data_IF_547704946243
#
_entry.id   IF_547704946243
#
_cell.length_a   1.000
_cell.length_b   1.000
_cell.length_c   1.000
_cell.angle_alpha   90.00
_cell.angle_beta   90.00
_cell.angle_gamma   90.00
#
_symmetry.space_group_name_H-M   'P 1'
#
loop_
_entity.id
_entity.type
_entity.pdbx_description
1 polymer ?
#
# COMPACT_ATOMS: atom_id res chain seq x y z
N UNK A 1 -12.49 18.66 9.02
CA UNK A 1 -10.90 18.03 9.80
C UNK A 1 -11.61 16.37 10.19
N UNK A 2 -10.74 15.18 9.98
CA UNK A 2 -10.73 14.15 10.73
C UNK A 2 -10.88 14.04 11.78
N UNK A 3 -10.13 14.74 12.61
CA UNK A 3 -10.11 14.90 14.05
C UNK A 3 -11.50 15.75 14.66
N UNK A 4 -11.97 16.36 13.35
CA UNK A 4 -13.19 16.76 14.11
C UNK A 4 -14.56 15.80 14.02
N UNK A 5 -14.57 15.09 13.08
CA UNK A 5 -15.14 14.02 12.86
C UNK A 5 -15.59 12.99 13.71
N UNK A 6 -14.43 12.65 14.14
CA UNK A 6 -13.60 12.00 15.42
C UNK A 6 -12.68 12.25 16.90
N UNK A 7 -13.05 13.13 17.77
CA UNK A 7 -12.31 13.26 18.79
C UNK A 7 -11.21 12.44 19.18
N UNK A 8 -11.60 11.30 19.20
CA UNK A 8 -10.22 10.23 19.72
C UNK A 8 -9.32 10.37 18.96
N UNK A 9 -9.04 11.01 17.67
CA UNK A 9 -8.07 11.10 16.78
C UNK A 9 -7.34 12.51 16.89
N UNK A 10 -7.77 13.49 17.86
CA UNK A 10 -7.31 14.63 18.03
C UNK A 10 -6.09 14.89 18.51
N UNK A 11 -4.81 15.22 17.95
CA UNK A 11 -3.70 15.51 18.23
C UNK A 11 -2.90 13.85 17.36
N UNK A 12 -3.65 13.07 17.38
CA UNK A 12 -3.19 11.77 16.38
C UNK A 12 -1.81 12.47 15.15
N UNK A 13 -2.78 13.18 14.38
CA UNK A 13 -1.50 13.73 13.12
C UNK A 13 -0.43 14.52 13.65
N UNK A 14 -0.40 15.48 14.83
CA UNK A 14 0.67 16.37 15.70
C UNK A 14 1.65 15.35 16.21
N UNK A 15 1.21 14.19 16.39
CA UNK A 15 2.05 13.39 16.96
C UNK A 15 3.12 12.34 15.83
N UNK A 16 2.12 12.11 14.84
CA UNK A 16 2.95 12.10 13.79
C UNK A 16 3.98 12.60 12.96
N UNK A 17 2.83 13.61 12.83
CA UNK A 17 4.53 14.73 12.05
C UNK A 17 5.39 15.05 13.38
N UNK A 18 5.43 14.70 14.69
CA UNK A 18 6.35 15.12 15.30
C UNK A 18 7.39 13.44 15.80
N UNK A 19 7.12 12.18 15.19
CA UNK A 19 7.58 11.28 14.51
C UNK A 19 8.72 11.73 13.82
N UNK A 20 8.52 12.73 13.03
CA UNK A 20 8.99 13.00 11.99
C UNK A 20 10.60 13.59 12.21
N UNK A 21 10.49 14.10 13.57
CA UNK A 21 11.29 15.15 14.10
C UNK A 21 11.60 16.12 13.37
N UNK A 22 10.52 17.07 13.60
CA UNK A 22 11.02 18.51 12.05
C UNK A 22 11.66 19.60 13.15
N UNK A 23 12.00 19.17 14.37
CA UNK A 23 12.68 20.15 15.00
C UNK A 23 14.45 20.28 14.81
N UNK A 24 14.80 19.54 14.41
CA UNK A 24 16.24 18.73 13.88
C UNK A 24 16.49 19.02 12.86
N UNK A 25 15.24 19.18 11.60
CA UNK A 25 15.66 19.34 10.47
C UNK A 25 15.39 20.39 9.32
N UNK A 26 15.87 20.78 8.57
CA UNK A 26 15.73 22.49 7.59
C UNK A 26 14.34 22.40 7.34
N UNK A 27 14.01 23.85 7.31
CA UNK A 27 12.69 24.15 6.16
C UNK A 27 12.50 22.90 4.82
N UNK A 28 13.19 22.93 4.43
CA UNK A 28 13.40 22.07 2.85
C UNK A 28 13.25 20.41 3.12
N UNK A 29 13.75 20.04 3.90
CA UNK A 29 13.19 18.17 4.54
C UNK A 29 12.28 18.93 5.17
N UNK A 30 11.51 19.32 6.04
CA UNK A 30 10.67 19.43 6.67
C UNK A 30 9.28 19.29 5.84
N UNK A 31 9.30 20.31 4.47
CA UNK A 31 8.25 20.47 3.50
C UNK A 31 8.00 19.02 2.58
N UNK A 32 9.49 17.98 2.35
CA UNK A 32 9.55 17.03 1.32
C UNK A 32 9.31 15.91 2.38
N UNK A 33 8.91 16.12 3.60
CA UNK A 33 8.92 14.94 4.75
C UNK A 33 7.19 15.03 4.90
N UNK A 34 6.68 16.27 5.04
CA UNK A 34 5.04 16.65 5.09
C UNK A 34 4.91 15.92 3.93
N UNK A 35 5.05 16.45 2.58
CA UNK A 35 4.67 15.66 1.22
C UNK A 35 4.62 13.97 1.48
N UNK A 36 5.76 13.38 1.67
CA UNK A 36 6.31 12.22 1.53
C UNK A 36 5.19 11.08 2.62
N UNK A 37 4.85 12.20 3.64
CA UNK A 37 3.81 11.51 4.74
C UNK A 37 2.38 11.79 4.12
N UNK A 38 1.46 12.72 3.27
CA UNK A 38 0.69 12.77 2.54
C UNK A 38 0.63 11.67 1.55
N UNK A 39 1.55 11.15 1.05
CA UNK A 39 1.66 10.47 -0.27
C UNK A 39 1.57 9.04 0.65
N UNK A 40 2.11 9.11 1.98
CA UNK A 40 2.44 7.50 2.46
C UNK A 40 0.95 7.30 2.73
N UNK A 41 0.07 8.12 3.70
CA UNK A 41 -1.37 8.12 3.82
C UNK A 41 -2.39 7.86 2.83
N UNK A 42 -2.21 8.57 1.93
CA UNK A 42 -2.80 8.54 0.55
C UNK A 42 -2.66 6.98 -0.18
N UNK A 43 -1.61 6.79 0.19
CA UNK A 43 -1.06 5.06 -0.40
C UNK A 43 -1.77 3.83 0.51
N UNK A 44 -2.28 4.25 2.24
CA UNK A 44 -2.73 3.29 2.71
C UNK A 44 -4.32 3.52 2.51
N UNK A 45 -4.61 4.51 2.19
CA UNK A 45 -6.45 4.60 1.73
C UNK A 45 -6.83 4.00 0.70
N UNK A 46 -5.49 4.19 -0.17
CA UNK A 46 -5.85 3.49 -1.71
C UNK A 46 -5.55 2.03 -1.72
N UNK A 47 -4.42 1.66 -0.84
CA UNK A 47 -4.90 0.22 -0.15
C UNK A 47 -5.36 -0.19 0.59
N UNK A 48 -6.25 0.32 1.49
CA UNK A 48 -7.28 -0.51 1.84
C UNK A 48 -8.64 -0.35 1.16
N UNK A 49 -9.07 1.14 0.70
CA UNK A 49 -10.24 1.18 -0.90
C UNK A 49 -10.43 -0.87 -1.49
N UNK A 50 -8.74 -0.51 -2.23
CA UNK A 50 -8.50 -1.73 -3.34
C UNK A 50 -8.35 -3.25 -2.59
N UNK A 51 -8.13 -3.80 -1.29
CA UNK A 51 -8.65 -4.31 -0.26
C UNK A 51 -10.26 -4.61 -0.42
N UNK A 52 -10.93 -3.50 0.07
CA UNK A 52 -12.37 -3.95 0.00
C UNK A 52 -12.86 -4.15 -1.20
N UNK A 53 -12.50 -3.34 -2.24
CA UNK A 53 -13.04 -4.06 -3.57
C UNK A 53 -12.89 -5.29 -3.88
N UNK A 54 -11.92 -6.02 -3.36
CA UNK A 54 -11.24 -7.18 -4.06
C UNK A 54 -12.25 -8.30 -2.61
N UNK A 55 -12.53 -8.04 -1.99
CA UNK A 55 -13.33 -8.97 -0.84
C UNK A 55 -14.77 -8.04 -1.07
N UNK A 56 -15.52 -7.62 -1.69
CA UNK A 56 -16.67 -7.58 -2.48
C UNK A 56 -16.21 -8.45 -3.75
N UNK A 57 -15.78 -8.38 -4.18
CA UNK A 57 -15.35 -8.95 -5.52
C UNK A 57 -15.37 -10.47 -5.03
N UNK A 58 -14.69 -10.90 -4.75
CA UNK A 58 -14.77 -12.62 -4.20
C UNK A 58 -16.49 -12.84 -3.61
N UNK A 59 -16.87 -12.18 -2.40
CA UNK A 59 -18.07 -12.19 -2.53
C UNK A 59 -19.26 -12.56 -3.18
N UNK A 60 -19.17 -11.40 -4.11
CA UNK A 60 -20.12 -11.21 -5.49
C UNK A 60 -19.88 -12.65 -6.21
N UNK A 61 -18.43 -13.15 -6.55
CA UNK A 61 -18.33 -14.30 -7.51
C UNK A 61 -18.92 -15.77 -6.36
N UNK A 62 -18.30 -15.64 -5.10
CA UNK A 62 -18.89 -16.74 -4.39
C UNK A 62 -20.35 -16.59 -4.14
N UNK A 63 -21.56 -15.50 -4.67
CA UNK A 63 -22.59 -15.89 -4.58
C UNK A 63 -23.31 -16.09 -5.68
N UNK A 64 -22.10 -16.22 -6.75
CA UNK A 64 -22.83 -17.12 -8.13
C UNK A 64 -23.63 -15.87 -9.16
N UNK A 65 -22.92 -14.33 -8.62
CA UNK A 65 -23.30 -12.94 -9.28
C UNK A 65 -22.51 -13.43 -10.94
N UNK A 66 -23.23 -13.18 -12.18
CA UNK A 66 -23.04 -13.37 -13.33
C UNK A 66 -21.97 -12.62 -13.82
N UNK A 67 -21.23 -12.71 -14.79
CA UNK A 67 -19.35 -11.74 -15.30
C UNK A 67 -20.17 -10.70 -15.61
N UNK A 68 -21.47 -10.41 -16.32
CA UNK A 68 -21.59 -9.26 -16.58
C UNK A 68 -21.74 -8.28 -15.23
N UNK A 69 -22.22 -9.03 -14.53
CA UNK A 69 -22.96 -8.23 -13.04
C UNK A 69 -21.44 -7.56 -12.07
N UNK A 70 -20.68 -8.83 -12.25
CA UNK A 70 -18.83 -8.62 -11.67
C UNK A 70 -18.61 -7.39 -12.43
N UNK A 71 -18.40 -7.27 -13.90
CA UNK A 71 -17.90 -6.75 -14.41
C UNK A 71 -18.60 -4.81 -14.96
N UNK A 72 -19.87 -5.04 -14.83
CA UNK A 72 -20.70 -3.76 -14.45
C UNK A 72 -20.26 -3.23 -13.02
N UNK A 73 -20.29 -3.92 -11.82
CA UNK A 73 -19.73 -3.19 -10.18
C UNK A 73 -18.48 -2.93 -10.86
N UNK A 74 -17.70 -3.67 -10.98
CA UNK A 74 -16.30 -3.04 -11.42
C UNK A 74 -16.17 -1.58 -12.28
N UNK A 75 -16.85 -1.91 -13.71
CA UNK A 75 -16.91 -0.38 -13.93
C UNK A 75 -17.24 1.06 -13.34
N UNK A 76 -17.98 0.62 -12.43
CA UNK A 76 -18.24 1.32 -11.54
C UNK A 76 -18.00 2.10 -10.40
N UNK A 77 -16.31 1.03 -10.15
CA UNK A 77 -15.56 1.38 -9.20
C UNK A 77 -15.92 0.38 -8.13
N UNK A 78 -16.72 -0.50 -7.64
CA UNK A 78 -17.38 -0.85 -6.44
C UNK A 78 -17.00 -1.94 -6.24
N UNK A 79 -16.14 -2.76 -7.30
CA UNK A 79 -15.63 -3.95 -6.88
C UNK A 79 -14.36 -4.07 -7.88
N UNK A 80 -13.33 -5.15 -7.68
CA UNK A 80 -12.70 -5.57 -9.02
C UNK A 80 -13.35 -6.52 -10.02
N UNK A 81 -12.75 -6.13 -10.79
CA UNK A 81 -12.62 -6.86 -12.27
C UNK A 81 -12.70 -8.80 -11.69
N UNK A 82 -13.15 -9.08 -13.00
CA UNK A 82 -13.53 -10.57 -12.60
C UNK A 82 -11.94 -11.74 -13.09
N UNK A 83 -11.81 -10.92 -13.63
CA UNK A 83 -10.13 -11.66 -14.01
C UNK A 83 -8.80 -11.23 -12.97
N UNK A 84 -9.10 -10.52 -11.88
CA UNK A 84 -8.44 -9.95 -10.81
C UNK A 84 -9.05 -10.89 -9.36
N UNK A 85 -10.05 -10.98 -9.73
CA UNK A 85 -10.78 -12.27 -8.65
C UNK A 85 -9.81 -14.02 -8.95
N UNK A 86 -10.19 -14.06 -10.13
CA UNK A 86 -9.23 -15.52 -10.25
C UNK A 86 -7.80 -15.68 -10.33
N UNK A 87 -6.89 -14.46 -10.06
CA UNK A 87 -5.76 -14.35 -9.85
C UNK A 87 -5.57 -14.62 -8.33
N UNK A 88 -6.48 -13.84 -7.82
CA UNK A 88 -6.59 -13.87 -6.13
C UNK A 88 -6.95 -14.99 -5.80
N UNK A 89 -7.79 -16.03 -6.27
CA UNK A 89 -7.91 -17.58 -6.24
C UNK A 89 -6.96 -18.63 -6.21
N UNK A 90 -5.99 -18.18 -6.83
CA UNK A 90 -5.08 -19.04 -7.81
C UNK A 90 -3.84 -18.99 -6.86
N UNK A 91 -3.61 -17.59 -6.49
CA UNK A 91 -2.80 -17.06 -5.57
C UNK A 91 -2.93 -17.96 -3.92
N UNK A 92 -4.36 -17.77 -3.80
CA UNK A 92 -5.02 -18.30 -2.78
C UNK A 92 -4.60 -19.86 -2.56
N UNK A 93 -5.36 -20.86 -3.84
CA UNK A 93 -5.25 -22.26 -4.15
C UNK A 93 -3.45 -22.74 -3.81
N UNK A 94 -2.26 -21.70 -4.08
CA UNK A 94 -1.21 -22.21 -4.35
C UNK A 94 -0.35 -21.83 -2.67
N UNK A 95 -1.35 -21.23 -2.60
CA UNK A 95 -0.36 -21.49 -0.36
C UNK A 95 -1.56 -22.33 0.17
N UNK A 96 -2.46 -22.68 -0.09
CA UNK A 96 -3.52 -23.91 0.95
C UNK A 96 -3.05 -25.42 -0.01
N UNK A 97 -2.24 -25.57 -0.81
CA UNK A 97 -1.33 -26.58 -1.27
C UNK A 97 -0.03 -26.53 -0.47
N UNK A 98 0.80 -25.39 -0.11
CA UNK A 98 1.98 -25.36 0.21
C UNK A 98 1.92 -25.42 2.27
N UNK A 99 0.27 -25.73 2.77
CA UNK A 99 0.12 -25.47 4.02
C UNK A 99 -0.79 -27.05 4.17
N UNK A 100 -1.10 -28.07 3.24
CA UNK A 100 -1.18 -29.10 3.38
C UNK A 100 -0.02 -30.51 4.21
N UNK A 101 1.18 -29.85 4.26
CA UNK A 101 2.13 -30.49 4.74
C UNK A 101 2.45 -30.25 6.01
N UNK A 102 2.20 -30.64 7.04
CA UNK A 102 1.64 -30.64 8.24
C UNK A 102 3.03 -29.86 9.14
N UNK A 103 2.45 -28.43 9.14
CA UNK A 103 3.68 -27.18 9.63
C UNK A 103 3.12 -27.19 11.09
N UNK A 104 4.16 -26.89 11.92
CA UNK A 104 3.58 -26.38 13.38
C UNK A 104 2.97 -25.50 13.48
N UNK A 105 2.65 -24.85 14.43
CA UNK A 105 2.17 -23.19 14.37
C UNK A 105 3.36 -22.32 14.90
N UNK A 106 4.38 -22.29 15.38
CA UNK A 106 5.20 -21.48 15.03
C UNK A 106 6.26 -21.60 13.73
N UNK A 107 6.39 -22.30 12.80
CA UNK A 107 6.77 -22.19 11.99
C UNK A 107 5.99 -21.28 10.45
N UNK A 108 4.19 -21.49 11.02
CA UNK A 108 3.37 -20.25 10.04
C UNK A 108 3.55 -18.96 10.35
N UNK A 109 3.72 -18.58 11.86
CA UNK A 109 4.25 -17.33 12.56
C UNK A 109 4.94 -16.26 11.57
N UNK A 110 6.35 -17.46 11.96
CA UNK A 110 7.45 -16.66 11.05
C UNK A 110 7.50 -16.51 9.28
N UNK A 111 6.65 -17.75 8.86
CA UNK A 111 6.34 -17.51 7.42
C UNK A 111 5.83 -15.93 6.74
N UNK A 112 4.66 -16.11 7.64
CA UNK A 112 3.80 -15.09 7.80
C UNK A 112 3.97 -13.41 7.70
N UNK A 113 5.58 -13.32 8.75
CA UNK A 113 6.26 -12.26 9.00
C UNK A 113 6.91 -12.04 7.41
N UNK A 114 8.01 -12.99 6.79
CA UNK A 114 8.25 -12.99 5.67
C UNK A 114 7.71 -12.77 4.34
N UNK A 115 6.23 -13.12 4.63
CA UNK A 115 5.37 -13.15 3.08
C UNK A 115 5.00 -11.67 3.01
N UNK A 116 4.83 -10.92 4.28
CA UNK A 116 3.98 -9.62 4.70
C UNK A 116 4.77 -8.50 4.00
N UNK A 117 6.62 -8.94 4.41
CA UNK A 117 7.78 -8.05 4.13
C UNK A 117 7.90 -8.14 2.36
N UNK A 118 8.13 -9.30 2.01
CA UNK A 118 8.15 -9.25 0.60
C UNK A 118 7.27 -8.72 -0.31
N UNK A 119 5.76 -8.11 0.07
CA UNK A 119 4.74 -8.00 -0.59
C UNK A 119 4.99 -6.53 -0.55
N UNK A 120 5.62 -5.92 0.61
CA UNK A 120 5.65 -4.52 0.74
C UNK A 120 6.70 -3.37 0.03
N UNK A 121 7.41 -3.97 -0.64
CA UNK A 121 8.63 -3.55 -1.10
C UNK A 121 8.32 -3.28 -2.70
N UNK A 122 7.53 -2.57 -3.34
CA UNK A 122 7.17 -2.23 -4.54
C UNK A 122 7.00 -0.59 -3.99
N UNK A 123 8.48 0.01 -3.76
CA UNK A 123 9.27 1.15 -4.11
C UNK A 123 8.89 1.49 -5.93
N UNK A 124 8.39 2.16 -6.62
CA UNK A 124 8.62 2.55 -7.45
C UNK A 124 10.50 3.08 -7.77
N UNK A 125 11.01 1.95 -8.38
CA UNK A 125 13.12 2.62 -9.14
C UNK A 125 12.71 3.96 -9.87
N UNK A 126 12.78 5.62 -9.00
CA UNK A 126 13.74 6.55 -9.92
C UNK A 126 12.94 6.80 -11.11
N UNK A 127 12.27 7.53 -11.53
CA UNK A 127 11.90 8.25 -12.57
C UNK A 127 13.09 9.46 -12.43
N UNK A 128 14.14 9.34 -13.22
CA UNK A 128 15.06 9.78 -13.78
C UNK A 128 14.47 11.07 -14.51
N UNK A 129 14.74 12.02 -14.06
CA UNK A 129 14.40 13.70 -14.88
C UNK A 129 15.54 14.04 -15.09
N UNK A 130 15.97 13.77 -16.48
CA UNK A 130 16.74 14.57 -17.26
C UNK A 130 16.40 16.26 -17.23
N UNK A 131 17.66 16.67 -16.43
CA UNK A 131 17.71 18.01 -16.49
C UNK A 131 19.11 18.43 -17.26
N UNK A 132 19.03 18.97 -18.28
CA UNK A 132 20.36 19.46 -19.00
C UNK A 132 20.27 20.75 -18.47
N UNK A 133 21.95 21.01 -18.39
CA UNK A 133 21.89 22.05 -18.26
C UNK A 133 23.29 22.26 -17.13
N UNK A 134 24.54 22.60 -17.99
CA UNK A 134 26.17 23.36 -17.59
C UNK A 134 25.94 23.47 -16.39
N UNK A 135 26.67 23.12 -15.39
CA UNK A 135 28.51 23.56 -14.84
C UNK A 135 29.53 22.28 -13.84
N UNK A 136 30.19 22.60 -14.86
CA UNK A 136 31.87 22.01 -14.10
C UNK A 136 31.99 22.72 -13.24
N UNK A 137 32.37 22.54 -12.15
CA UNK A 137 32.63 22.89 -10.76
C UNK A 137 33.63 22.08 -9.96
N UNK A 138 34.46 21.33 -10.32
CA UNK A 138 35.16 19.86 -9.29
C UNK A 138 36.24 20.80 -8.37
N UNK A 139 35.55 20.94 -7.10
CA UNK A 139 36.46 21.09 -5.84
C UNK A 139 36.95 20.03 -5.47
N UNK A 140 37.96 19.95 -5.06
CA UNK A 140 39.09 19.23 -4.81
C UNK A 140 39.64 19.07 -3.00
N UNK A 141 39.01 18.28 -2.63
CA UNK A 141 39.74 17.97 -0.96
C UNK A 141 39.44 16.30 -1.08
N UNK A 142 40.86 15.63 -0.76
CA UNK A 142 41.93 15.95 -0.30
C UNK A 142 43.10 15.80 -0.94
#
# INVERSE_FOLDING_TARGET
>A
MLEEAKPSLKGFFDKLIAGTNPQTKSYMTNDKNKKKFCYFLAGLNNKFINRVKAEIGLLLDASGASSAAIETMAGAGLTVRRMTIARQKAQTETFTDLTSASETHDERVERLLIHTTMTGSNCPKHAEYEVGGSERRTASFH
#
